data_IF_815190566137
#
_entry.id   IF_815190566137
#
_cell.length_a   1.000
_cell.length_b   1.000
_cell.length_c   1.000
_cell.angle_alpha   90.00
_cell.angle_beta   90.00
_cell.angle_gamma   90.00
#
_symmetry.space_group_name_H-M   'P 1'
#
loop_
_entity.id
_entity.type
_entity.pdbx_description
1 polymer ?
#
# COMPACT_ATOMS: atom_id res chain seq x y z
N UNK A 1 2.04 10.35 14.82
CA UNK A 1 1.56 9.31 14.63
C UNK A 1 1.39 9.30 12.98
N UNK A 2 1.88 8.65 12.14
CA UNK A 2 1.33 8.13 10.84
C UNK A 2 0.48 7.94 10.71
N UNK A 3 -0.90 8.31 10.36
CA UNK A 3 -2.07 7.89 10.39
C UNK A 3 -2.57 8.15 8.71
N UNK A 4 -3.10 7.17 8.12
CA UNK A 4 -3.51 7.50 6.97
C UNK A 4 -4.54 6.19 6.43
N UNK A 5 -5.81 6.79 6.35
CA UNK A 5 -7.37 5.77 5.64
C UNK A 5 -6.34 4.01 5.13
N UNK A 6 -6.46 3.21 5.87
CA UNK A 6 -6.87 1.94 5.80
C UNK A 6 -4.98 1.78 6.65
N UNK A 7 -4.08 2.34 6.99
CA UNK A 7 -3.10 2.21 7.54
C UNK A 7 -2.66 2.95 8.72
N UNK A 8 -2.44 2.57 10.24
CA UNK A 8 -1.56 3.17 11.12
C UNK A 8 -0.18 2.77 11.64
N UNK A 9 0.82 3.23 11.44
CA UNK A 9 2.02 2.96 12.36
C UNK A 9 1.99 3.76 13.41
N UNK A 10 2.48 2.76 13.88
CA UNK A 10 2.86 2.94 16.11
C UNK A 10 4.28 2.91 15.95
N UNK A 11 4.73 3.80 16.37
CA UNK A 11 6.22 4.55 17.58
C UNK A 11 5.67 4.02 18.62
N UNK A 12 5.92 2.84 19.44
CA UNK A 12 5.50 1.94 20.72
C UNK A 12 5.92 2.67 22.00
N UNK A 13 6.89 2.89 21.96
CA UNK A 13 7.65 4.21 22.80
C UNK A 13 6.75 5.41 23.20
N UNK A 14 6.41 5.83 21.65
CA UNK A 14 5.77 7.31 21.75
C UNK A 14 4.31 7.28 21.96
N UNK A 15 3.72 6.24 21.50
CA UNK A 15 1.85 6.28 20.99
C UNK A 15 1.47 5.88 22.64
N UNK A 16 2.53 5.26 23.89
CA UNK A 16 2.33 5.51 25.10
C UNK A 16 2.50 6.42 25.75
N UNK A 17 3.11 7.59 25.63
CA UNK A 17 3.60 8.69 26.03
C UNK A 17 2.14 9.56 25.45
N UNK A 18 1.75 9.76 23.92
CA UNK A 18 1.03 11.36 23.73
C UNK A 18 -0.66 11.14 24.06
N UNK A 19 -1.07 9.85 24.56
CA UNK A 19 -2.66 9.54 24.68
C UNK A 19 -2.85 10.80 26.23
N UNK A 20 -2.01 11.17 26.86
CA UNK A 20 -2.59 11.95 28.22
C UNK A 20 -1.92 13.52 28.21
N UNK A 21 -1.86 13.83 27.16
CA UNK A 21 -1.30 15.02 27.21
C UNK A 21 -0.51 16.03 27.74
N UNK A 22 0.06 15.06 28.24
CA UNK A 22 1.31 15.32 29.32
C UNK A 22 2.80 15.28 28.77
N UNK A 23 3.60 15.37 28.73
CA UNK A 23 4.59 15.05 28.12
C UNK A 23 5.66 14.57 29.36
N UNK A 24 5.20 14.91 30.69
CA UNK A 24 6.04 14.84 31.64
C UNK A 24 6.77 13.51 32.19
N UNK A 25 6.18 12.33 31.79
CA UNK A 25 7.08 10.87 31.98
C UNK A 25 6.95 9.51 31.07
N UNK A 26 8.32 8.99 31.25
CA UNK A 26 8.29 8.24 29.92
C UNK A 26 7.09 6.97 30.21
N UNK A 27 5.77 6.61 29.68
CA UNK A 27 5.16 5.72 29.80
C UNK A 27 5.09 4.48 29.79
N UNK A 28 6.50 3.88 28.79
CA UNK A 28 6.62 2.98 29.17
C UNK A 28 8.08 2.33 29.40
N UNK A 29 8.28 1.87 30.21
CA UNK A 29 9.45 1.60 31.10
C UNK A 29 9.47 0.41 30.94
N UNK A 30 11.08 0.36 31.23
CA UNK A 30 11.90 -1.11 31.23
C UNK A 30 11.44 -1.75 32.92
N UNK A 31 11.13 -3.29 32.62
CA UNK A 31 10.34 -4.10 33.65
C UNK A 31 12.20 -3.82 34.59
N UNK A 32 12.13 -3.53 35.90
CA UNK A 32 13.15 -3.90 36.88
C UNK A 32 13.45 -5.19 37.08
N UNK A 33 12.94 -6.14 36.96
CA UNK A 33 13.07 -7.55 37.27
C UNK A 33 13.67 -8.30 36.33
N UNK A 34 13.35 -8.07 34.82
CA UNK A 34 13.47 -8.40 33.29
C UNK A 34 14.22 -7.53 32.59
N UNK A 35 15.83 -7.40 32.62
CA UNK A 35 16.00 -6.33 31.90
C UNK A 35 15.71 -6.47 30.20
N UNK A 36 15.37 -5.56 29.35
CA UNK A 36 15.48 -5.76 28.44
C UNK A 36 13.80 -5.94 28.00
N UNK A 37 13.23 -6.30 29.10
CA UNK A 37 11.55 -6.39 29.15
C UNK A 37 10.86 -5.02 29.27
N UNK A 38 9.37 -4.98 28.76
CA UNK A 38 8.33 -3.77 29.26
C UNK A 38 7.96 -4.07 30.33
N UNK A 39 7.70 -2.99 31.20
CA UNK A 39 7.17 -3.24 32.32
C UNK A 39 5.26 -2.80 31.38
N UNK A 40 4.71 -4.39 31.63
CA UNK A 40 3.44 -4.38 30.96
C UNK A 40 2.00 -3.77 31.92
N UNK A 41 2.44 -3.44 33.27
CA UNK A 41 1.35 -2.87 34.20
C UNK A 41 0.41 -1.55 33.37
N UNK A 42 1.26 -0.83 32.84
CA UNK A 42 0.79 0.30 31.65
C UNK A 42 -0.27 -0.27 31.55
N UNK A 43 -0.47 -0.94 30.58
CA UNK A 43 -1.87 -1.57 30.15
C UNK A 43 -3.02 -1.72 31.09
N UNK A 44 -3.13 -1.91 31.75
CA UNK A 44 -3.57 -1.64 32.91
C UNK A 44 -4.45 -0.63 33.58
N UNK A 45 -3.59 0.66 33.08
CA UNK A 45 -4.03 2.02 33.42
C UNK A 45 -4.74 2.29 32.26
N UNK A 46 -4.96 1.96 31.28
CA UNK A 46 -5.26 2.67 29.83
C UNK A 46 -6.63 2.08 29.60
N UNK A 47 -7.19 3.13 28.55
CA UNK A 47 -8.37 2.67 27.74
C UNK A 47 -7.93 2.78 26.12
N UNK A 48 -8.01 1.92 25.03
CA UNK A 48 -8.23 2.19 23.84
C UNK A 48 -9.59 2.64 23.55
N UNK A 49 -9.96 3.87 22.88
CA UNK A 49 -10.80 3.64 21.84
C UNK A 49 -10.59 3.96 20.37
N UNK A 50 -9.93 3.53 20.02
CA UNK A 50 -9.62 3.83 18.79
C UNK A 50 -10.01 3.61 17.62
N UNK A 51 -10.39 1.91 17.83
CA UNK A 51 -11.52 1.18 16.88
C UNK A 51 -13.31 1.44 17.11
N UNK A 52 -13.48 1.79 18.56
CA UNK A 52 -14.81 1.47 18.88
C UNK A 52 -16.05 2.71 17.69
N UNK A 53 -15.31 3.68 17.05
CA UNK A 53 -15.92 4.40 16.58
C UNK A 53 -15.72 4.26 14.84
N UNK A 54 -14.95 3.07 14.83
CA UNK A 54 -14.34 2.94 13.22
C UNK A 54 -15.78 1.62 12.55
N UNK A 55 -15.71 2.08 11.31
CA UNK A 55 -17.01 0.58 10.79
C UNK A 55 -16.37 -0.47 10.94
N UNK A 56 -17.33 -1.60 10.95
CA UNK A 56 -16.12 -3.11 11.82
C UNK A 56 -16.25 -3.50 10.37
N UNK A 57 -16.75 -3.40 9.05
CA UNK A 57 -16.34 -3.84 8.16
C UNK A 57 -15.70 -3.46 7.27
N UNK A 58 -14.75 -2.45 7.54
CA UNK A 58 -13.34 -1.90 6.91
C UNK A 58 -12.32 -2.68 7.33
N UNK A 59 -11.48 -3.59 6.33
CA UNK A 59 -10.08 -3.58 6.40
C UNK A 59 -9.22 -2.49 7.10
N UNK A 60 -8.31 -2.89 7.70
CA UNK A 60 -7.11 -1.77 8.45
C UNK A 60 -6.16 -2.59 8.90
N UNK A 61 -4.72 -1.82 8.45
CA UNK A 61 -3.50 -2.31 8.39
C UNK A 61 -2.99 -1.61 10.06
N UNK A 62 -2.22 -2.25 10.97
CA UNK A 62 -1.07 -1.39 11.77
C UNK A 62 0.39 -2.19 11.43
N UNK A 63 1.21 -1.16 11.66
CA UNK A 63 2.44 -1.64 11.41
C UNK A 63 3.34 -1.08 12.90
N UNK A 64 3.77 -2.20 13.66
CA UNK A 64 4.68 -1.22 14.44
C UNK A 64 6.29 -0.75 13.88
N UNK A 65 6.75 0.42 14.53
CA UNK A 65 7.82 0.52 13.65
C UNK A 65 9.05 1.24 14.63
N UNK A 66 8.52 1.83 15.57
CA UNK A 66 10.24 2.19 16.55
C UNK A 66 9.48 1.18 18.07
N UNK A 67 10.69 0.29 17.98
CA UNK A 67 10.43 -0.44 19.53
C UNK A 67 10.98 0.81 20.49
N UNK A 68 11.23 0.45 21.96
CA UNK A 68 11.73 0.91 23.08
C UNK A 68 13.09 0.57 23.17
N UNK A 69 13.90 1.99 23.90
CA UNK A 69 14.80 1.97 23.78
C UNK A 69 15.81 1.50 24.42
N UNK A 70 15.14 0.80 25.35
CA UNK A 70 15.90 -0.46 26.76
C UNK A 70 16.26 -1.95 25.87
N UNK A 71 15.48 -1.65 24.75
CA UNK A 71 15.31 -2.84 23.66
C UNK A 71 16.39 -2.54 22.76
N UNK A 72 17.01 -1.90 22.38
CA UNK A 72 17.80 -1.27 21.29
C UNK A 72 19.22 -1.95 21.10
N UNK A 73 19.14 -2.52 19.95
CA UNK A 73 20.53 -3.10 19.59
C UNK A 73 21.90 -1.99 19.77
N UNK A 74 22.62 -2.02 20.49
CA UNK A 74 23.73 -1.56 20.93
C UNK A 74 24.91 -1.78 20.17
N UNK A 75 25.05 -0.74 18.94
CA UNK A 75 25.95 -1.17 18.05
C UNK A 75 27.27 -0.11 18.37
N UNK A 76 28.18 -0.72 18.61
CA UNK A 76 29.27 0.40 19.12
C UNK A 76 29.40 1.51 17.62
N UNK A 77 29.61 2.88 18.13
CA UNK A 77 29.47 3.74 16.51
C UNK A 77 28.96 4.26 15.88
N UNK A 78 27.19 3.83 16.48
CA UNK A 78 26.34 3.52 15.06
C UNK A 78 25.16 4.12 16.33
N UNK A 79 24.27 5.22 16.14
CA UNK A 79 23.23 5.48 16.99
C UNK A 79 21.85 4.66 15.90
N UNK A 80 21.13 3.91 16.78
CA UNK A 80 19.91 3.30 16.20
C UNK A 80 18.88 4.04 16.77
N UNK A 81 18.67 5.08 15.27
CA UNK A 81 18.00 6.02 15.56
C UNK A 81 16.05 5.56 15.24
N UNK A 82 16.25 4.19 14.79
CA UNK A 82 14.67 3.52 14.59
C UNK A 82 14.35 2.59 15.33
N UNK A 83 14.70 2.50 16.51
CA UNK A 83 14.50 1.61 17.40
C UNK A 83 14.60 -0.20 16.63
N UNK A 84 15.72 -0.75 16.12
CA UNK A 84 15.97 -2.34 15.98
C UNK A 84 16.30 -2.86 17.21
N UNK A 85 15.47 -4.03 17.50
CA UNK A 85 15.80 -4.14 18.96
C UNK A 85 17.24 -5.28 18.87
N UNK A 86 17.41 -5.56 20.04
CA UNK A 86 18.83 -6.28 20.09
C UNK A 86 18.49 -8.01 19.90
N UNK A 87 19.01 -8.58 19.57
CA UNK A 87 18.80 -10.19 19.29
C UNK A 87 18.38 -10.74 20.59
N UNK A 88 18.78 -10.42 21.42
CA UNK A 88 18.61 -10.99 22.88
C UNK A 88 16.96 -10.30 23.50
N UNK A 89 16.84 -9.08 22.83
CA UNK A 89 15.55 -8.59 22.99
C UNK A 89 14.56 -9.14 22.57
N UNK A 90 14.54 -9.88 21.29
CA UNK A 90 13.57 -10.45 20.08
C UNK A 90 12.19 -10.62 20.83
N UNK A 91 12.41 -11.62 22.34
CA UNK A 91 11.72 -12.23 22.58
C UNK A 91 10.70 -11.30 23.59
N UNK A 92 11.30 -10.32 23.99
CA UNK A 92 11.15 -8.99 25.11
C UNK A 92 9.82 -8.27 24.10
N UNK A 93 10.32 -8.23 22.93
CA UNK A 93 9.69 -7.10 21.69
C UNK A 93 8.17 -7.68 21.25
N UNK A 94 8.26 -9.45 21.22
CA UNK A 94 7.30 -10.40 20.62
C UNK A 94 6.00 -10.20 21.99
N UNK A 95 6.71 -10.13 22.96
CA UNK A 95 5.88 -9.90 24.46
C UNK A 95 5.17 -8.51 24.19
N UNK A 96 6.33 -7.61 23.94
CA UNK A 96 5.36 -6.35 24.15
C UNK A 96 4.07 -6.18 23.19
N UNK A 97 4.33 -6.78 22.13
CA UNK A 97 3.95 -6.93 20.73
C UNK A 97 2.17 -7.11 21.22
N UNK A 98 2.31 -8.42 21.66
CA UNK A 98 1.32 -9.24 21.72
C UNK A 98 0.47 -8.67 23.08
N UNK A 99 1.37 -7.93 24.08
CA UNK A 99 0.39 -7.50 24.98
C UNK A 99 -0.11 -6.12 24.58
N UNK A 100 0.41 -5.62 23.48
CA UNK A 100 -0.37 -4.27 22.79
C UNK A 100 -1.55 -4.64 22.22
N UNK A 101 -1.77 -5.72 21.66
CA UNK A 101 -2.28 -6.29 20.68
C UNK A 101 -4.00 -6.94 21.87
N UNK A 102 -3.79 -7.64 22.72
CA UNK A 102 -4.54 -7.97 23.75
C UNK A 102 -5.09 -6.84 24.35
N UNK A 103 -4.67 -5.57 24.86
CA UNK A 103 -5.06 -4.41 25.28
C UNK A 103 -5.91 -3.76 24.17
N UNK A 104 -5.70 -3.21 23.01
CA UNK A 104 -6.82 -3.29 22.35
C UNK A 104 -7.49 -4.16 22.02
N UNK A 105 -7.81 -5.17 21.91
CA UNK A 105 -9.31 -6.30 21.89
C UNK A 105 -9.85 -6.21 23.22
N UNK A 106 -9.44 -5.89 24.34
CA UNK A 106 -9.90 -6.08 25.85
C UNK A 106 -10.56 -4.66 25.57
N UNK A 107 -10.08 -3.77 25.24
CA UNK A 107 -10.60 -2.53 25.29
C UNK A 107 -11.70 -1.74 24.10
N UNK A 108 -11.45 -2.34 22.89
CA UNK A 108 -12.56 -2.10 21.68
C UNK A 108 -12.76 -3.05 20.97
N UNK A 109 -12.77 -4.67 21.97
CA UNK A 109 -13.38 -5.52 21.30
C UNK A 109 -13.20 -6.01 20.14
N UNK A 110 -11.98 -5.64 19.34
CA UNK A 110 -11.57 -5.79 18.16
C UNK A 110 -9.70 -5.18 18.03
N UNK A 111 -9.51 -5.73 17.03
CA UNK A 111 -8.31 -5.43 16.42
C UNK A 111 -7.79 -4.90 14.86
N UNK A 112 -6.80 -4.65 14.60
CA UNK A 112 -6.39 -4.25 13.17
C UNK A 112 -6.38 -5.65 12.70
N UNK A 113 -7.59 -6.02 11.06
CA UNK A 113 -7.14 -6.92 10.36
C UNK A 113 -5.67 -7.28 10.17
N UNK A 114 -4.80 -6.59 9.89
CA UNK A 114 -3.34 -6.37 9.31
C UNK A 114 -2.40 -6.25 10.29
N UNK A 115 -1.22 -6.93 10.39
CA UNK A 115 -0.23 -6.72 11.54
C UNK A 115 0.99 -6.93 10.60
N UNK A 116 1.54 -5.53 10.43
CA UNK A 116 2.92 -5.49 10.05
C UNK A 116 4.04 -5.44 11.15
N UNK A 117 4.93 -6.03 11.11
CA UNK A 117 6.01 -6.45 12.58
C UNK A 117 6.95 -5.12 12.39
N UNK A 118 7.11 -4.82 11.26
CA UNK A 118 8.34 -3.70 11.21
C UNK A 118 8.34 -2.59 9.83
N UNK A 119 7.97 -1.21 9.77
CA UNK A 119 7.96 -0.88 8.85
C UNK A 119 9.55 -0.58 8.52
N UNK A 120 9.23 -0.34 6.44
CA UNK A 120 10.09 -0.04 5.46
C UNK A 120 11.77 -1.04 6.11
N UNK A 121 11.25 -1.96 6.63
CA UNK A 121 13.08 -2.59 7.32
C UNK A 121 13.73 -3.25 6.30
N UNK A 122 13.30 -3.16 5.03
CA UNK A 122 14.28 -3.48 4.18
C UNK A 122 15.53 -2.21 3.99
N UNK A 123 15.56 -1.35 4.71
CA UNK A 123 16.24 -0.19 4.55
C UNK A 123 16.86 0.10 5.73
N UNK A 124 18.17 0.37 5.54
CA UNK A 124 19.30 0.31 5.79
C UNK A 124 19.35 0.93 7.87
N UNK A 125 18.53 2.11 7.59
CA UNK A 125 18.02 2.95 8.99
C UNK A 125 16.98 2.18 9.91
N UNK A 126 16.26 1.83 9.08
CA UNK A 126 15.24 0.65 9.89
C UNK A 126 15.48 0.02 10.59
N UNK A 127 16.33 -0.94 9.51
CA UNK A 127 17.31 -2.17 10.83
C UNK A 127 18.47 -2.41 10.48
N UNK A 128 19.00 -2.07 11.67
CA UNK A 128 20.36 -1.37 12.12
C UNK A 128 21.59 -2.77 11.76
N UNK A 129 20.90 -3.63 11.24
CA UNK A 129 21.64 -5.53 11.17
C UNK A 129 22.04 -5.13 10.10
N UNK A 130 21.62 -4.70 8.12
CA UNK A 130 22.00 -4.18 7.52
C UNK A 130 23.13 -3.63 6.83
N UNK A 131 23.62 -2.22 8.17
CA UNK A 131 24.50 -1.83 8.12
C UNK A 131 26.15 -2.97 9.02
N UNK A 132 25.60 -3.91 9.03
CA UNK A 132 26.90 -5.26 9.90
C UNK A 132 27.08 -6.01 8.73
N UNK A 133 28.03 -6.07 8.45
CA UNK A 133 28.40 -7.25 7.19
C UNK A 133 29.19 -8.31 8.36
N UNK A 134 28.99 -8.15 9.43
CA UNK A 134 28.90 -9.87 10.41
C UNK A 134 27.88 -10.07 10.91
N UNK A 135 26.90 -9.34 10.75
CA UNK A 135 25.80 -10.06 11.01
C UNK A 135 24.54 -10.50 9.32
N UNK A 136 23.60 -11.71 9.32
CA UNK A 136 23.01 -11.66 8.54
C UNK A 136 21.46 -10.64 8.99
N UNK A 137 21.65 -9.52 7.91
CA UNK A 137 20.81 -8.83 8.52
C UNK A 137 19.48 -9.39 7.72
N UNK A 138 18.90 -9.82 7.04
CA UNK A 138 18.09 -10.51 6.47
C UNK A 138 17.38 -11.79 6.89
N UNK A 139 18.51 -12.48 7.12
CA UNK A 139 18.16 -13.92 8.39
C UNK A 139 17.13 -13.28 9.65
N UNK A 140 18.27 -12.16 10.41
CA UNK A 140 17.54 -11.87 11.73
C UNK A 140 16.60 -11.09 11.20
N UNK A 141 15.92 -10.86 10.34
CA UNK A 141 14.88 -9.36 10.45
C UNK A 141 13.48 -10.73 10.30
N UNK A 142 13.79 -11.96 9.36
CA UNK A 142 12.74 -13.10 9.07
C UNK A 142 12.80 -13.38 10.49
N UNK A 143 13.67 -14.27 10.92
CA UNK A 143 14.00 -14.83 13.11
C UNK A 143 13.11 -13.23 13.36
N UNK A 144 13.14 -12.39 13.45
CA UNK A 144 11.90 -11.44 14.54
C UNK A 144 10.70 -11.00 13.82
N UNK A 145 10.70 -11.38 12.60
CA UNK A 145 9.27 -11.62 11.74
C UNK A 145 8.03 -12.63 12.58
N UNK A 146 9.12 -13.91 12.70
CA UNK A 146 8.26 -14.97 13.14
C UNK A 146 8.35 -14.89 14.48
N UNK A 147 8.91 -14.60 15.34
CA UNK A 147 8.36 -14.52 16.94
C UNK A 147 7.25 -13.54 17.35
N UNK A 148 7.37 -12.26 16.73
CA UNK A 148 6.07 -11.30 16.68
C UNK A 148 5.00 -12.06 16.09
N UNK A 149 5.16 -12.83 15.03
CA UNK A 149 3.86 -13.29 14.39
C UNK A 149 3.62 -14.22 15.49
N UNK A 150 4.06 -15.24 15.90
CA UNK A 150 3.80 -16.17 16.71
C UNK A 150 3.57 -15.76 18.29
N UNK A 151 4.11 -15.04 18.71
CA UNK A 151 2.96 -13.94 20.00
C UNK A 151 1.62 -13.43 19.73
N UNK A 152 1.28 -12.84 18.00
CA UNK A 152 0.33 -12.14 18.09
C UNK A 152 -0.64 -12.88 17.87
N UNK A 153 -0.03 -14.31 17.20
CA UNK A 153 -1.14 -15.45 16.74
C UNK A 153 -1.54 -16.13 18.57
N UNK A 154 -0.72 -15.87 19.31
CA UNK A 154 -1.72 -16.49 20.64
C UNK A 154 -2.30 -15.69 21.38
N UNK A 155 -1.82 -14.38 21.12
CA UNK A 155 -3.43 -13.74 21.47
C UNK A 155 -4.43 -13.68 20.47
N UNK A 156 -4.75 -14.03 19.31
CA UNK A 156 -5.58 -14.32 18.48
C UNK A 156 -5.41 -15.20 16.96
N UNK A 157 -5.54 -16.06 16.93
CA UNK A 157 -5.20 -16.98 15.77
C UNK A 157 -5.76 -16.04 14.39
N UNK A 158 -6.92 -15.40 14.50
CA UNK A 158 -7.50 -14.65 13.34
C UNK A 158 -6.38 -14.17 12.69
N UNK A 159 -5.94 -13.29 13.50
CA UNK A 159 -4.71 -11.72 13.45
C UNK A 159 -4.13 -12.12 11.77
N UNK A 160 -3.96 -11.36 11.10
CA UNK A 160 -3.22 -11.43 9.90
C UNK A 160 -1.99 -10.88 9.96
N UNK A 161 -0.65 -11.56 10.29
CA UNK A 161 0.50 -10.88 10.08
C UNK A 161 1.57 -10.80 9.27
N UNK A 162 2.34 -10.07 8.73
CA UNK A 162 3.37 -10.20 8.04
C UNK A 162 4.18 -8.87 7.58
N UNK A 163 5.09 -8.82 6.93
CA UNK A 163 5.74 -8.06 5.92
C UNK A 163 6.65 -8.32 5.20
N UNK A 164 8.16 -7.70 4.56
CA UNK A 164 9.02 -6.79 5.33
C UNK A 164 7.88 -5.14 5.44
N UNK A 165 7.27 -5.07 5.11
CA UNK A 165 6.76 -3.41 4.30
C UNK A 165 8.06 -2.80 3.73
N UNK A 166 8.29 -3.48 2.80
CA UNK A 166 9.75 -2.85 1.98
C UNK A 166 9.15 -1.96 1.06
N UNK A 167 10.19 -0.54 1.80
CA UNK A 167 10.26 1.31 1.61
C UNK A 167 10.34 0.97 -0.43
N UNK A 168 11.26 0.09 -1.25
CA UNK A 168 11.88 0.64 -2.64
C UNK A 168 12.11 -0.78 -3.00
N UNK A 169 10.88 -2.01 -3.35
CA UNK A 169 11.25 -3.04 -4.01
C UNK A 169 11.99 -3.29 -5.23
N UNK A 170 12.91 -2.48 -5.05
CA UNK A 170 13.88 -2.61 -6.14
C UNK A 170 14.79 -3.80 -6.66
N UNK A 171 14.00 -4.97 -6.76
CA UNK A 171 14.67 -6.56 -6.60
C UNK A 171 15.31 -6.51 -7.67
N UNK A 172 15.01 -6.28 -9.05
CA UNK A 172 16.20 -6.30 -10.47
C UNK A 172 17.43 -5.89 -10.15
N UNK A 173 17.63 -4.90 -9.03
CA UNK A 173 19.20 -4.34 -8.72
C UNK A 173 20.04 -4.63 -8.13
N UNK A 174 21.30 -4.66 -8.06
CA UNK A 174 22.39 -4.80 -6.97
C UNK A 174 23.70 -5.08 -8.12
N UNK A 175 24.67 -5.47 -7.53
CA UNK A 175 25.86 -6.06 -7.78
C UNK A 175 26.22 -7.77 -7.68
N UNK A 176 25.82 -8.70 -8.18
CA UNK A 176 25.34 -8.71 -9.19
C UNK A 176 24.24 -8.63 -9.90
N UNK A 177 23.03 -8.52 -10.69
CA UNK A 177 21.65 -7.89 -10.89
C UNK A 177 20.93 -8.87 -10.15
N UNK A 178 20.06 -8.46 -9.54
CA UNK A 178 19.09 -9.45 -8.64
C UNK A 178 19.27 -9.64 -7.19
N UNK A 179 20.53 -8.95 -7.15
CA UNK A 179 21.24 -10.01 -5.57
C UNK A 179 20.46 -8.87 -4.45
N UNK A 180 19.22 -7.78 -4.95
CA UNK A 180 18.88 -7.34 -4.21
C UNK A 180 17.48 -8.53 -4.00
N UNK A 181 17.05 -9.37 -5.00
CA UNK A 181 16.05 -10.12 -4.82
C UNK A 181 16.20 -11.68 -4.05
N UNK A 182 17.60 -11.89 -4.43
CA UNK A 182 18.14 -12.75 -3.30
C UNK A 182 17.74 -12.81 -1.95
N UNK A 183 17.80 -11.04 -1.58
CA UNK A 183 17.54 -10.65 0.14
C UNK A 183 15.90 -11.17 0.21
N UNK A 184 15.33 -10.34 -0.62
CA UNK A 184 13.82 -10.49 -0.32
C UNK A 184 13.23 -12.30 -0.42
N UNK A 185 13.82 -12.90 -1.14
CA UNK A 185 13.44 -14.59 -1.57
C UNK A 185 14.07 -15.14 -0.06
N UNK A 186 15.43 -14.77 0.67
CA UNK A 186 15.47 -15.24 2.21
C UNK A 186 14.60 -15.37 2.92
N UNK A 187 14.16 -13.75 3.22
CA UNK A 187 12.97 -13.29 4.16
C UNK A 187 11.77 -14.59 3.71
N UNK A 188 11.59 -14.35 2.00
CA UNK A 188 9.85 -15.22 2.06
C UNK A 188 10.37 -16.92 2.37
N UNK A 189 12.10 -17.38 2.28
CA UNK A 189 11.78 -18.30 2.34
C UNK A 189 11.64 -19.01 4.01
N UNK A 190 12.18 -17.56 4.57
CA UNK A 190 12.44 -17.84 6.09
C UNK A 190 10.94 -17.52 7.07
N UNK A 191 10.26 -17.12 6.10
CA UNK A 191 9.08 -16.42 7.45
C UNK A 191 7.86 -17.16 6.27
N UNK A 192 7.89 -18.01 5.62
CA UNK A 192 7.03 -19.28 4.97
C UNK A 192 5.84 -19.56 5.60
N UNK A 193 6.26 -20.28 7.31
CA UNK A 193 5.61 -20.94 7.88
C UNK A 193 4.45 -19.89 9.20
N UNK A 194 5.02 -18.59 8.96
CA UNK A 194 4.51 -17.61 10.32
C UNK A 194 4.08 -16.69 9.65
N UNK A 195 4.15 -15.98 7.94
CA UNK A 195 3.54 -14.76 8.04
C UNK A 195 2.67 -15.37 7.02
N UNK A 196 1.34 -14.62 7.44
CA UNK A 196 0.34 -14.51 6.57
C UNK A 196 0.12 -13.94 5.39
N UNK A 197 0.69 -12.62 4.67
CA UNK A 197 1.10 -12.09 4.02
C UNK A 197 1.97 -11.15 3.59
N UNK A 198 2.80 -10.76 2.59
CA UNK A 198 4.00 -10.28 1.96
C UNK A 198 3.56 -8.60 2.22
N UNK A 199 4.04 -7.57 2.30
CA UNK A 199 3.85 -6.25 1.90
C UNK A 199 4.81 -5.42 1.73
N UNK A 200 4.80 -4.49 0.73
CA UNK A 200 5.65 -3.67 -0.31
C UNK A 200 5.31 -2.31 -0.24
N UNK A 201 5.70 -0.75 -0.19
CA UNK A 201 5.95 -0.03 -0.96
C UNK A 201 6.01 0.11 -2.34
N UNK A 202 5.59 0.99 -2.95
CA UNK A 202 5.74 1.54 -3.94
C UNK A 202 5.66 3.41 -4.44
N UNK A 203 6.71 3.85 -4.35
CA UNK A 203 6.50 5.25 -5.08
C UNK A 203 6.61 5.84 -6.29
N UNK A 204 6.22 6.03 -6.99
CA UNK A 204 6.46 6.63 -8.48
C UNK A 204 7.14 8.04 -8.35
N UNK A 205 7.79 8.85 -9.39
CA UNK A 205 7.93 10.21 -9.63
C UNK A 205 7.14 11.05 -10.15
N UNK A 206 6.47 10.18 -11.03
CA UNK A 206 5.86 10.88 -11.55
C UNK A 206 6.28 11.99 -12.94
N UNK A 207 5.83 11.18 -14.29
CA UNK A 207 6.42 11.63 -15.66
C UNK A 207 6.48 13.10 -15.63
N UNK A 208 5.76 14.04 -14.54
CA UNK A 208 6.45 15.49 -15.10
C UNK A 208 6.80 16.13 -14.01
N UNK A 209 7.45 15.23 -12.51
CA UNK A 209 8.61 15.83 -11.69
C UNK A 209 9.92 16.01 -12.11
N UNK A 210 9.90 17.83 -11.92
CA UNK A 210 11.78 18.22 -12.24
C UNK A 210 12.40 17.00 -10.77
N UNK A 211 11.74 16.35 -10.16
CA UNK A 211 12.42 15.21 -9.72
C UNK A 211 13.01 13.80 -10.32
N UNK A 212 12.55 13.77 -11.43
CA UNK A 212 12.03 12.52 -12.66
C UNK A 212 13.47 12.56 -13.07
N UNK A 213 13.71 14.15 -13.63
CA UNK A 213 14.93 14.82 -14.43
C UNK A 213 16.12 14.47 -13.82
N UNK A 214 16.60 13.94 -12.04
CA UNK A 214 17.39 14.17 -11.48
C UNK A 214 17.97 12.20 -11.28
N UNK A 215 17.02 11.71 -10.95
CA UNK A 215 16.94 10.35 -10.55
C UNK A 215 16.94 9.51 -12.01
N UNK A 216 17.60 9.36 -12.72
CA UNK A 216 17.04 8.38 -14.21
C UNK A 216 16.64 7.24 -13.77
N UNK A 217 15.17 6.77 -14.34
CA UNK A 217 14.86 5.71 -14.48
C UNK A 217 14.12 4.46 -12.96
N UNK A 218 14.93 5.14 -11.90
CA UNK A 218 14.52 3.77 -10.81
C UNK A 218 13.34 4.23 -10.09
N UNK A 219 12.58 5.01 -10.06
CA UNK A 219 11.50 4.82 -9.59
C UNK A 219 10.00 4.86 -10.96
N UNK A 220 10.16 4.84 -11.85
CA UNK A 220 8.99 5.11 -12.97
C UNK A 220 8.26 3.21 -12.81
N UNK A 221 7.31 3.29 -12.15
CA UNK A 221 6.92 1.67 -11.70
C UNK A 221 5.95 1.68 -13.04
N UNK A 222 4.75 2.99 -12.72
CA UNK A 222 3.60 2.78 -13.57
C UNK A 222 4.26 2.83 -15.11
N UNK A 223 5.17 2.86 -15.62
CA UNK A 223 6.02 2.36 -16.96
C UNK A 223 6.03 1.03 -17.25
N UNK A 224 5.20 -0.17 -16.37
CA UNK A 224 5.34 -1.75 -16.61
C UNK A 224 6.57 -2.25 -16.15
N UNK A 225 7.43 -1.10 -15.47
CA UNK A 225 8.36 -2.05 -14.02
C UNK A 225 7.29 -2.45 -12.86
N UNK A 226 5.92 -2.02 -12.04
CA UNK A 226 5.51 -2.87 -11.13
C UNK A 226 4.92 -3.84 -11.73
N UNK A 227 4.13 -4.25 -13.02
CA UNK A 227 3.94 -5.51 -13.46
C UNK A 227 4.92 -6.47 -13.27
N UNK A 228 6.46 -6.26 -13.47
CA UNK A 228 7.62 -7.29 -13.84
C UNK A 228 7.90 -7.03 -12.63
N UNK A 229 7.58 -6.70 -11.73
CA UNK A 229 8.24 -6.70 -9.99
C UNK A 229 6.77 -7.69 -9.39
N UNK A 230 5.89 -7.46 -9.44
CA UNK A 230 4.85 -8.01 -8.97
C UNK A 230 4.44 -9.80 -9.85
N UNK A 231 4.66 -9.56 -11.09
CA UNK A 231 5.27 -11.19 -11.40
C UNK A 231 6.29 -11.67 -10.86
N UNK A 232 7.42 -11.19 -10.84
CA UNK A 232 8.75 -12.16 -10.22
C UNK A 232 8.30 -12.63 -8.57
N UNK A 233 7.37 -12.04 -7.86
CA UNK A 233 7.14 -11.80 -6.38
C UNK A 233 5.76 -13.00 -6.64
N UNK A 234 5.15 -13.25 -7.70
CA UNK A 234 3.80 -13.91 -7.41
C UNK A 234 4.38 -15.68 -8.45
N UNK A 235 5.46 -15.30 -9.17
CA UNK A 235 6.12 -16.47 -9.22
C UNK A 235 6.90 -17.50 -8.97
N UNK A 236 7.68 -16.92 -7.50
CA UNK A 236 8.48 -17.19 -6.40
C UNK A 236 7.56 -17.77 -5.58
N UNK A 237 6.46 -16.93 -4.95
CA UNK A 237 5.41 -17.35 -4.30
C UNK A 237 4.92 -19.28 -5.11
N UNK A 238 4.35 -19.06 -6.09
CA UNK A 238 3.74 -20.32 -6.79
C UNK A 238 5.43 -21.52 -6.78
N UNK A 239 6.24 -20.46 -7.25
CA UNK A 239 7.61 -22.50 -7.33
C UNK A 239 7.53 -22.58 -6.13
N UNK A 240 8.11 -22.03 -5.10
CA UNK A 240 7.78 -22.19 -3.76
C UNK A 240 6.88 -22.30 -2.84
N UNK A 241 5.69 -22.66 -3.16
CA UNK A 241 4.53 -23.28 -3.11
C UNK A 241 4.46 -22.47 -1.50
N UNK A 242 4.85 -21.27 -1.57
CA UNK A 242 4.29 -20.09 -0.52
C UNK A 242 3.56 -18.85 -1.05
N UNK A 243 1.97 -19.32 -1.28
CA UNK A 243 1.31 -18.41 -1.94
C UNK A 243 0.78 -17.77 -0.74
N UNK A 244 0.61 -16.50 -0.81
CA UNK A 244 0.13 -15.24 0.19
C UNK A 244 -0.29 -14.32 -0.51
N UNK A 245 -1.30 -13.16 0.40
CA UNK A 245 -1.69 -12.04 -0.50
C UNK A 245 -0.92 -11.68 -0.18
N UNK A 246 -0.68 -10.50 -0.99
CA UNK A 246 0.24 -8.88 -1.11
C UNK A 246 -0.66 -8.03 -0.51
N UNK A 247 0.03 -7.04 0.20
CA UNK A 247 -0.22 -5.63 1.02
C UNK A 247 0.40 -4.90 0.42
N UNK A 248 0.18 -3.80 -0.05
CA UNK A 248 0.43 -2.48 -0.87
C UNK A 248 0.15 -1.76 0.22
N UNK A 249 1.25 -1.33 1.43
CA UNK A 249 0.64 -0.71 2.58
C UNK A 249 1.28 0.62 2.64
N UNK A 250 1.46 1.29 1.26
CA UNK A 250 1.74 2.34 0.98
C UNK A 250 2.14 2.44 -0.67
N UNK A 251 1.79 3.57 -1.40
CA UNK A 251 1.85 3.86 -2.67
C UNK A 251 1.19 4.92 -3.12
N UNK A 252 1.53 5.20 -3.90
CA UNK A 252 1.91 6.81 -4.63
C UNK A 252 2.74 7.77 -4.94
N UNK A 253 3.26 9.20 -4.94
CA UNK A 253 4.38 9.83 -4.98
C UNK A 253 5.24 10.58 -3.71
N UNK A 254 5.93 10.74 -3.87
CA UNK A 254 7.00 11.39 -2.54
C UNK A 254 6.61 13.10 -3.45
N UNK A 255 5.51 13.34 -3.86
CA UNK A 255 5.56 15.02 -3.62
C UNK A 255 4.46 15.35 -3.15
N UNK A 256 5.48 16.01 -1.76
CA UNK A 256 4.95 16.61 -0.83
C UNK A 256 4.56 18.11 -1.27
N UNK A 257 4.43 18.68 -1.91
CA UNK A 257 3.90 20.14 -2.52
C UNK A 257 2.31 20.18 -2.41
N UNK A 258 2.29 21.63 -2.55
CA UNK A 258 0.37 22.48 -2.08
C UNK A 258 0.42 22.45 -3.27
N UNK A 259 0.91 23.14 -4.13
CA UNK A 259 0.30 23.91 -5.41
C UNK A 259 -0.35 22.94 -6.09
N UNK A 260 -1.66 23.96 -6.99
CA UNK A 260 -2.34 23.02 -7.90
C UNK A 260 -2.14 21.65 -8.38
N UNK A 261 -0.62 22.09 -9.26
CA UNK A 261 -0.39 21.00 -10.27
C UNK A 261 0.40 19.80 -9.00
N UNK A 262 0.88 20.13 -8.06
CA UNK A 262 0.89 18.86 -7.58
C UNK A 262 0.05 17.87 -6.96
N UNK A 263 -0.93 18.59 -6.61
CA UNK A 263 -2.59 17.51 -6.22
C UNK A 263 -2.42 16.81 -7.30
N UNK A 264 -2.91 17.85 -8.60
CA UNK A 264 -3.51 17.20 -9.58
C UNK A 264 -2.33 15.79 -9.72
N UNK A 265 -1.07 15.77 -10.26
CA UNK A 265 -0.32 14.89 -9.79
C UNK A 265 -0.24 13.86 -8.53
N UNK A 266 -0.54 14.16 -7.67
CA UNK A 266 -0.43 13.14 -6.50
C UNK A 266 -2.41 12.28 -7.14
N UNK A 267 -3.18 12.94 -6.92
CA UNK A 267 -4.36 12.15 -7.42
C UNK A 267 -4.40 11.03 -8.81
N UNK A 268 -3.49 11.79 -10.19
CA UNK A 268 -3.11 11.02 -11.07
C UNK A 268 -2.66 9.94 -10.55
N UNK A 269 -1.18 9.83 -9.74
CA UNK A 269 -0.51 8.79 -9.48
C UNK A 269 -1.34 7.83 -8.63
N UNK A 270 -2.14 8.41 -7.78
CA UNK A 270 -2.85 7.13 -7.07
C UNK A 270 -3.90 6.32 -7.76
N UNK A 271 -4.45 7.34 -8.29
CA UNK A 271 -5.45 6.29 -9.83
C UNK A 271 -4.56 5.69 -10.28
N UNK A 272 -3.42 5.60 -11.11
CA UNK A 272 -2.38 5.03 -12.19
C UNK A 272 -2.36 3.80 -11.21
N UNK A 273 -1.72 4.12 -9.67
CA UNK A 273 -1.20 2.73 -9.36
C UNK A 273 -2.57 1.50 -8.86
N UNK A 274 -3.58 2.25 -8.29
CA UNK A 274 -5.25 1.79 -8.33
C UNK A 274 -5.41 0.96 -9.47
N UNK A 275 -5.23 1.32 -10.59
CA UNK A 275 -5.80 1.10 -11.74
C UNK A 275 -4.98 -0.24 -11.58
N UNK A 276 -3.69 -0.36 -11.72
CA UNK A 276 -2.52 -1.70 -12.02
C UNK A 276 -2.67 -2.74 -11.22
N UNK A 277 -3.29 -2.19 -9.90
CA UNK A 277 -3.64 -3.10 -8.61
C UNK A 277 -4.94 -4.01 -9.14
N UNK A 278 -6.29 -3.26 -9.61
CA UNK A 278 -7.23 -3.97 -9.99
C UNK A 278 -7.07 -4.77 -10.81
N UNK A 279 -6.05 -4.41 -12.23
CA UNK A 279 -6.14 -5.67 -12.98
C UNK A 279 -5.59 -6.83 -12.31
N UNK A 280 -5.26 -7.03 -11.27
CA UNK A 280 -4.46 -8.28 -10.28
C UNK A 280 -5.37 -8.57 -8.88
N UNK A 281 -6.72 -8.31 -9.28
CA UNK A 281 -7.76 -8.71 -7.70
C UNK A 281 -7.47 -9.82 -7.04
N UNK A 282 -7.10 -11.02 -7.73
CA UNK A 282 -6.17 -12.09 -6.89
C UNK A 282 -4.94 -11.97 -6.12
N UNK A 283 -3.84 -11.11 -6.47
CA UNK A 283 -2.80 -11.01 -6.15
C UNK A 283 -3.03 -10.14 -4.43
N UNK A 284 -3.75 -9.29 -4.79
CA UNK A 284 -3.95 -8.10 -3.10
C UNK A 284 -4.91 -8.27 -2.39
N UNK A 285 -4.92 -8.14 -1.20
CA UNK A 285 -6.05 -8.16 0.22
C UNK A 285 -6.22 -6.73 0.17
N UNK A 286 -4.69 -5.71 0.51
CA UNK A 286 -5.15 -4.16 0.57
C UNK A 286 -4.11 -3.47 -0.17
N UNK A 287 -4.36 -2.16 -0.59
CA UNK A 287 -3.97 -1.33 -1.12
C UNK A 287 -3.99 -0.15 -0.42
N UNK A 288 -3.47 0.70 -0.05
CA UNK A 288 -3.73 1.98 0.58
C UNK A 288 -2.67 3.00 -0.04
N UNK A 289 -3.18 4.11 -0.33
CA UNK A 289 -2.43 5.52 -1.15
C UNK A 289 -1.85 6.32 0.53
N UNK A 290 -0.49 7.01 0.60
CA UNK A 290 -0.13 7.43 0.61
C UNK A 290 -0.76 8.78 1.04
N UNK A 291 -1.70 8.89 1.30
CA UNK A 291 -2.45 10.23 1.67
C UNK A 291 -2.97 9.88 3.46
N UNK A 292 -2.50 11.24 3.87
CA UNK A 292 -2.28 11.07 5.63
C UNK A 292 -3.42 11.77 5.82
N UNK A 293 -4.51 11.26 7.02
CA UNK A 293 -5.02 11.96 7.17
C UNK A 293 -4.98 13.75 8.31
N UNK A 294 -5.02 13.89 9.26
CA UNK A 294 -4.89 15.20 9.45
C UNK A 294 -3.57 15.00 10.16
N UNK A 295 -2.23 15.78 9.90
CA UNK A 295 -0.89 15.97 10.20
C UNK A 295 -1.02 16.95 10.99
N UNK A 296 -1.41 17.18 12.59
CA UNK A 296 -0.72 18.18 13.51
C UNK A 296 0.49 18.56 13.86
N UNK A 297 1.09 18.07 13.25
CA UNK A 297 3.21 18.12 13.76
C UNK A 297 3.42 18.70 12.12
N UNK A 298 2.94 18.29 11.14
CA UNK A 298 3.09 18.96 9.82
C UNK A 298 1.80 19.47 8.80
N UNK A 299 0.94 20.62 9.42
CA UNK A 299 -0.32 20.96 8.97
C UNK A 299 -0.71 21.44 7.49
N UNK A 300 0.64 22.10 7.13
CA UNK A 300 0.76 21.73 5.67
C UNK A 300 0.90 20.75 4.93
N UNK A 301 1.30 19.48 5.18
CA UNK A 301 1.90 18.92 4.45
C UNK A 301 1.00 18.63 2.91
N UNK A 302 1.49 18.15 2.40
CA UNK A 302 0.92 18.39 1.02
C UNK A 302 -0.23 16.97 0.77
N UNK A 303 0.14 16.00 1.75
CA UNK A 303 -0.17 14.47 1.98
C UNK A 303 -1.59 14.66 2.62
N UNK A 304 -1.30 15.61 3.16
CA UNK A 304 -2.90 15.23 4.22
C UNK A 304 -4.08 15.22 3.19
N UNK A 305 -5.27 14.72 3.37
CA UNK A 305 -6.47 14.71 3.33
C UNK A 305 -7.16 15.68 4.01
N UNK A 306 -7.16 16.27 5.27
CA UNK A 306 -7.70 17.22 6.14
C UNK A 306 -6.76 18.10 6.43
N UNK A 307 -6.98 19.26 6.15
CA UNK A 307 -6.16 20.83 7.03
C UNK A 307 -7.10 21.83 7.48
N UNK A 308 -6.18 22.67 7.70
CA UNK A 308 -6.36 24.03 8.67
C UNK A 308 -6.25 24.98 7.29
N UNK A 309 -7.92 25.73 7.40
CA UNK A 309 -7.92 26.98 6.66
C UNK A 309 -7.58 28.38 7.34
N UNK A 310 -7.17 29.19 6.68
CA UNK A 310 -6.64 30.49 7.04
C UNK A 310 -7.58 30.86 8.62
N UNK A 311 -9.05 30.46 8.86
CA UNK A 311 -9.38 30.70 9.83
C UNK A 311 -9.55 29.48 11.02
N UNK A 312 -8.47 28.78 10.37
CA UNK A 312 -8.48 27.95 11.40
C UNK A 312 -9.30 26.65 11.59
N UNK A 313 -10.27 26.48 10.54
CA UNK A 313 -11.14 25.50 10.36
C UNK A 313 -11.00 24.40 9.67
N UNK A 314 -10.89 23.14 9.58
CA UNK A 314 -10.90 21.93 8.95
C UNK A 314 -11.65 21.65 7.62
N UNK A 315 -10.83 21.69 6.28
CA UNK A 315 -11.21 21.85 5.39
C UNK A 315 -10.58 20.11 4.66
N UNK A 316 -11.31 20.06 3.39
CA UNK A 316 -10.70 19.24 2.63
C UNK A 316 -9.54 19.46 1.96
N UNK A 317 -8.31 19.11 1.72
CA UNK A 317 -7.73 19.03 0.27
C UNK A 317 -7.99 18.99 -1.09
N UNK A 318 -7.11 19.74 -1.58
CA UNK A 318 -7.78 18.49 -2.92
C UNK A 318 -7.12 17.40 -3.28
N UNK A 319 -6.48 16.93 -2.51
CA UNK A 319 -6.55 15.06 -2.26
C UNK A 319 -7.72 14.41 -2.14
N UNK A 320 -8.44 14.97 -1.67
CA UNK A 320 -10.18 14.11 -1.83
C UNK A 320 -10.34 14.05 -2.87
N UNK A 321 -10.47 14.89 -4.33
CA UNK A 321 -10.80 14.85 -5.17
C UNK A 321 -10.40 12.71 -5.74
N UNK A 322 -9.46 12.43 -5.34
CA UNK A 322 -9.29 11.01 -5.05
C UNK A 322 -10.35 10.59 -5.61
N UNK A 323 -11.08 10.32 -3.77
CA UNK A 323 -12.13 9.59 -3.31
C UNK A 323 -13.38 10.19 -4.05
N UNK A 324 -13.57 10.92 -4.04
CA UNK A 324 -14.49 12.13 -5.53
C UNK A 324 -14.55 11.41 -6.67
N UNK A 325 -13.25 10.86 -7.09
CA UNK A 325 -13.19 10.67 -8.79
C UNK A 325 -13.64 8.87 -8.89
N UNK A 326 -13.18 8.14 -7.63
CA UNK A 326 -13.70 6.54 -7.39
C UNK A 326 -15.65 6.56 -6.83
N UNK A 327 -15.53 7.13 -6.18
CA UNK A 327 -17.07 7.29 -5.47
C UNK A 327 -17.74 6.61 -6.44
N UNK A 328 -18.27 5.12 -5.87
CA UNK A 328 -19.34 4.32 -6.14
C UNK A 328 -18.55 3.36 -6.93
N UNK A 329 -17.95 3.31 -7.56
CA UNK A 329 -17.04 2.58 -8.48
C UNK A 329 -17.07 1.52 -7.86
N UNK A 330 -17.16 0.07 -9.01
CA UNK A 330 -17.19 -1.14 -7.84
C UNK A 330 -18.73 -2.05 -8.79
N UNK A 331 -18.65 -3.45 -8.02
CA UNK A 331 -19.57 -4.06 -8.75
C UNK A 331 -19.27 -5.69 -9.58
N UNK A 332 -19.46 -6.32 -9.94
CA UNK A 332 -19.23 -7.48 -11.21
C UNK A 332 -18.03 -7.35 -11.88
N UNK A 333 -16.96 -7.18 -12.27
CA UNK A 333 -16.02 -7.03 -13.01
C UNK A 333 -16.83 -8.06 -14.47
N UNK A 334 -16.67 -6.55 -15.64
CA UNK A 334 -16.70 -6.67 -16.88
C UNK A 334 -15.73 -6.73 -17.93
N UNK A 335 -15.71 -7.57 -19.01
CA UNK A 335 -14.40 -7.77 -19.69
C UNK A 335 -14.56 -6.61 -20.41
N UNK A 336 -13.70 -6.33 -20.81
CA UNK A 336 -12.98 -4.72 -21.54
C UNK A 336 -12.26 -5.16 -22.22
N UNK A 337 -12.04 -4.97 -23.65
CA UNK A 337 -10.60 -4.79 -24.95
C UNK A 337 -9.76 -4.03 -24.25
N UNK A 338 -8.52 -4.55 -24.40
CA UNK A 338 -7.23 -3.49 -24.32
C UNK A 338 -7.17 -2.68 -25.24
N UNK A 339 -7.19 -1.38 -25.51
CA UNK A 339 -7.03 -0.51 -26.10
C UNK A 339 -5.70 -0.50 -26.25
N UNK A 340 -4.99 -0.06 -25.92
CA UNK A 340 -3.40 0.21 -26.09
C UNK A 340 -2.70 -0.74 -24.57
N UNK A 341 -1.18 -1.14 -25.26
CA UNK A 341 -0.71 -1.40 -24.25
C UNK A 341 -0.36 -1.14 -23.11
N UNK A 342 -0.47 0.45 -23.18
CA UNK A 342 0.18 1.50 -21.75
C UNK A 342 -1.52 2.58 -21.63
N UNK A 343 -2.75 1.88 -21.86
CA UNK A 343 -3.82 2.39 -21.46
C UNK A 343 -4.17 1.36 -20.49
N UNK A 344 -4.68 1.40 -19.29
CA UNK A 344 -5.38 0.73 -18.23
C UNK A 344 -7.02 0.83 -18.61
N UNK A 345 -7.56 -0.60 -18.50
CA UNK A 345 -9.08 0.09 -18.77
C UNK A 345 -9.54 -0.99 -18.01
N UNK A 346 -10.92 -0.93 -16.77
CA UNK A 346 -11.47 -1.61 -16.53
C UNK A 346 -12.69 -1.30 -16.52
N UNK A 347 -13.89 -2.49 -16.46
CA UNK A 347 -15.63 -2.20 -16.29
C UNK A 347 -15.85 -3.14 -15.26
N UNK A 348 -17.14 -2.01 -14.51
CA UNK A 348 -18.03 -3.09 -13.38
C UNK A 348 -19.17 -2.55 -13.93
N UNK A 349 -20.20 -3.74 -13.35
CA UNK A 349 -21.50 -3.22 -13.45
C UNK A 349 -21.96 -3.28 -12.25
N UNK A 350 -23.35 -2.63 -11.95
CA UNK A 350 -23.52 -2.54 -9.97
C UNK A 350 -24.79 -1.71 -10.67
N UNK A 351 -26.16 -3.17 -10.54
CA UNK A 351 -27.33 -2.62 -10.89
C UNK A 351 -27.51 -2.11 -12.81
N UNK A 352 -28.31 -1.28 -12.42
CA UNK A 352 -28.19 -0.48 -13.45
C UNK A 352 -27.04 0.58 -14.41
N UNK A 353 -26.08 0.71 -13.44
CA UNK A 353 -24.69 1.58 -13.99
C UNK A 353 -23.65 0.25 -14.13
N UNK A 354 -23.02 0.98 -15.23
CA UNK A 354 -21.65 0.34 -15.77
C UNK A 354 -20.77 1.52 -15.64
N UNK A 355 -19.46 1.20 -14.94
CA UNK A 355 -18.15 2.05 -14.82
C UNK A 355 -17.30 1.42 -15.18
N UNK A 356 -16.54 2.48 -16.10
CA UNK A 356 -15.63 2.20 -16.88
C UNK A 356 -14.41 3.25 -16.86
N UNK A 357 -12.81 2.86 -16.10
CA UNK A 357 -11.85 3.30 -15.64
C UNK A 357 -11.37 3.49 -16.99
N UNK A 358 -10.78 4.70 -17.45
CA UNK A 358 -9.38 4.49 -18.57
C UNK A 358 -8.35 5.38 -17.53
N UNK A 359 -7.47 4.75 -17.73
CA UNK A 359 -5.90 5.68 -17.35
C UNK A 359 -5.02 5.90 -18.48
N UNK A 360 -4.61 6.82 -18.64
CA UNK A 360 -3.48 7.28 -19.82
C UNK A 360 -2.07 6.78 -19.55
N UNK A 361 -1.41 5.91 -20.04
CA UNK A 361 -0.01 6.05 -19.61
C UNK A 361 0.89 5.83 -20.61
N UNK A 362 0.46 6.51 -21.80
CA UNK A 362 0.68 6.28 -23.29
C UNK A 362 1.83 7.45 -23.66
N UNK A 363 1.76 8.27 -22.69
CA UNK A 363 2.87 9.27 -22.91
C UNK A 363 2.78 10.45 -23.73
N UNK A 364 1.24 10.50 -24.09
CA UNK A 364 0.22 11.24 -25.08
C UNK A 364 -0.88 11.72 -24.61
N UNK A 365 -1.78 12.57 -25.29
CA UNK A 365 -3.32 12.28 -24.47
C UNK A 365 -3.68 12.00 -25.66
N UNK A 366 -5.02 11.14 -25.19
CA UNK A 366 -5.97 9.94 -26.00
C UNK A 366 -7.34 10.60 -26.37
N UNK A 367 -7.92 10.59 -26.94
CA UNK A 367 -9.21 10.49 -27.12
C UNK A 367 -10.02 9.21 -27.30
N UNK A 368 -10.59 8.85 -26.12
CA UNK A 368 -11.53 8.19 -25.77
C UNK A 368 -12.95 8.08 -26.11
N UNK A 369 -13.43 7.41 -27.37
CA UNK A 369 -14.67 7.19 -27.79
C UNK A 369 -15.35 5.84 -26.84
N UNK A 370 -16.23 5.74 -26.68
CA UNK A 370 -16.98 4.95 -26.02
C UNK A 370 -17.64 3.95 -26.68
N UNK A 371 -17.83 2.58 -27.19
CA UNK A 371 -18.59 1.81 -27.76
C UNK A 371 -19.09 0.23 -26.69
N UNK A 372 -20.42 0.80 -26.40
CA UNK A 372 -20.99 -0.49 -25.87
C UNK A 372 -22.13 -1.03 -26.74
N UNK A 373 -21.56 -2.49 -26.44
CA UNK A 373 -22.41 -3.34 -27.29
C UNK A 373 -23.76 -3.91 -25.99
N UNK A 374 -24.78 -2.98 -25.90
CA UNK A 374 -25.58 -3.64 -24.94
C UNK A 374 -26.94 -4.91 -25.71
N UNK A 375 -27.67 -5.80 -24.94
CA UNK A 375 -28.12 -6.39 -25.11
C UNK A 375 -29.66 -5.71 -26.25
N UNK A 376 -30.40 -6.29 -26.97
CA UNK A 376 -31.88 -5.53 -27.53
C UNK A 376 -32.30 -4.83 -27.14
N UNK A 377 -32.71 -5.36 -25.91
CA UNK A 377 -33.78 -5.05 -24.71
C UNK A 377 -33.50 -3.49 -23.68
N UNK A 378 -32.01 -3.83 -23.72
CA UNK A 378 -31.31 -2.28 -23.08
C UNK A 378 -31.16 -1.03 -24.01
N UNK A 379 -30.88 -0.01 -23.29
CA UNK A 379 -30.70 1.40 -23.87
C UNK A 379 -29.70 2.03 -22.89
N UNK A 380 -29.04 2.66 -23.13
CA UNK A 380 -27.93 3.65 -22.67
C UNK A 380 -28.68 5.07 -22.59
N UNK A 381 -28.98 5.79 -21.00
CA UNK A 381 -30.14 6.44 -20.42
C UNK A 381 -29.12 7.46 -20.62
N UNK A 382 -28.21 7.26 -19.90
CA UNK A 382 -26.97 8.32 -20.16
C UNK A 382 -25.36 8.38 -19.96
N UNK A 383 -24.53 9.01 -20.14
CA UNK A 383 -23.16 8.71 -20.18
C UNK A 383 -22.27 9.95 -19.23
N UNK A 384 -22.42 9.67 -18.22
CA UNK A 384 -21.66 11.20 -17.04
C UNK A 384 -19.62 10.08 -17.20
N UNK A 385 -19.34 11.39 -17.00
CA UNK A 385 -17.69 11.21 -16.60
C UNK A 385 -17.21 12.03 -15.65
N UNK A 386 -16.36 11.68 -14.84
CA UNK A 386 -14.95 11.97 -13.90
C UNK A 386 -13.83 11.91 -14.26
N UNK A 387 -13.43 13.52 -14.31
CA UNK A 387 -11.68 13.76 -14.93
C UNK A 387 -10.95 14.11 -14.09
N UNK A 388 -9.81 14.09 -13.53
CA UNK A 388 -8.99 14.92 -12.74
C UNK A 388 -7.97 15.99 -13.79
N UNK A 389 -8.71 17.02 -14.31
CA UNK A 389 -7.72 18.46 -15.02
C UNK A 389 -7.25 19.08 -14.59
N UNK A 390 -5.57 19.65 -15.50
CA UNK A 390 -4.81 20.58 -14.82
C UNK A 390 -4.81 21.38 -16.08
N UNK A 391 -5.23 23.02 -15.94
CA UNK A 391 -5.63 23.66 -17.01
C UNK A 391 -5.52 25.09 -16.38
N UNK A 392 -4.78 26.15 -17.07
CA UNK A 392 -4.51 27.57 -16.67
C UNK A 392 -4.17 28.17 -14.95
N UNK A 393 -3.19 27.00 -14.75
CA UNK A 393 -2.56 26.48 -13.29
C UNK A 393 -3.81 26.03 -12.22
N UNK A 394 -5.10 25.47 -12.75
CA UNK A 394 -5.85 25.20 -11.28
C UNK A 394 -6.09 23.62 -11.69
N UNK A 395 -6.22 22.93 -10.31
CA UNK A 395 -6.48 21.71 -11.01
C UNK A 395 -8.28 21.59 -10.00
N UNK A 396 -8.89 20.82 -11.04
CA UNK A 396 -10.35 20.02 -10.91
C UNK A 396 -10.49 19.07 -10.96
N UNK A 397 -11.93 18.26 -10.47
CA UNK A 397 -12.52 17.23 -10.60
C UNK A 397 -13.46 17.25 -12.22
N UNK A 398 -13.09 17.21 -13.30
CA UNK A 398 -14.77 17.80 -14.39
C UNK A 398 -15.71 16.73 -13.80
N UNK A 399 -16.80 17.69 -14.12
CA UNK A 399 -18.01 16.25 -14.11
C UNK A 399 -18.72 16.58 -15.06
N UNK A 400 -18.93 15.92 -16.07
CA UNK A 400 -19.90 16.15 -17.08
C UNK A 400 -20.60 15.33 -17.65
N UNK A 401 -21.59 15.40 -18.59
CA UNK A 401 -22.11 14.49 -19.48
C UNK A 401 -21.44 14.29 -20.74
N UNK A 402 -21.67 13.18 -21.26
CA UNK A 402 -20.88 12.64 -22.83
C UNK A 402 -21.74 12.06 -23.39
N UNK A 403 -22.37 13.12 -24.61
CA UNK A 403 -23.38 12.42 -25.85
C UNK A 403 -22.25 11.33 -26.42
N UNK A 404 -23.74 10.50 -26.47
CA UNK A 404 -23.41 9.17 -27.10
C UNK A 404 -22.48 9.36 -28.70
N UNK A 405 -21.17 8.76 -28.39
CA UNK A 405 -20.82 9.05 -29.78
C UNK A 405 -19.87 10.29 -29.92
N UNK A 406 -19.75 10.80 -28.73
CA UNK A 406 -18.72 12.19 -28.63
C UNK A 406 -17.24 11.27 -28.28
N UNK A 407 -16.49 12.25 -28.09
CA UNK A 407 -14.63 11.79 -27.64
C UNK A 407 -14.38 12.89 -27.10
N UNK A 408 -14.19 12.14 -25.38
CA UNK A 408 -13.34 12.45 -24.28
C UNK A 408 -12.28 12.57 -24.40
N UNK A 409 -11.28 13.50 -24.35
CA UNK A 409 -9.75 13.87 -24.46
C UNK A 409 -9.50 13.17 -22.76
N UNK A 410 -8.45 12.12 -22.70
CA UNK A 410 -7.80 12.12 -21.89
C UNK A 410 -6.38 12.74 -21.50
N UNK A 411 -5.74 13.49 -20.61
CA UNK A 411 -4.03 13.62 -21.00
C UNK A 411 -3.28 12.43 -20.26
N UNK A 412 -2.25 12.45 -20.42
CA UNK A 412 -0.97 11.56 -19.94
C UNK A 412 -1.04 11.41 -18.62
N UNK A 413 -1.07 10.53 -17.67
CA UNK A 413 -1.58 10.06 -16.38
C UNK A 413 -2.40 10.04 -16.02
N UNK A 414 -4.00 11.04 -16.66
CA UNK A 414 -5.33 11.45 -16.08
C UNK A 414 -5.97 9.44 -16.21
N UNK A 415 -7.04 9.79 -15.18
CA UNK A 415 -7.50 8.58 -15.31
C UNK A 415 -9.06 9.11 -15.49
N UNK A 416 -10.21 8.91 -16.25
CA UNK A 416 -11.08 9.21 -16.83
C UNK A 416 -12.52 7.83 -16.16
N UNK A 417 -13.08 8.09 -15.25
CA UNK A 417 -13.90 7.33 -14.73
C UNK A 417 -15.19 7.75 -15.58
N UNK A 418 -15.84 6.76 -16.91
CA UNK A 418 -17.35 6.75 -17.35
C UNK A 418 -18.33 6.27 -16.54
N UNK A 419 -19.51 6.54 -16.28
CA UNK A 419 -20.45 5.66 -15.61
C UNK A 419 -21.38 6.16 -16.72
N UNK A 420 -22.08 5.10 -16.89
CA UNK A 420 -23.27 4.80 -17.84
C UNK A 420 -24.44 3.95 -17.10
N UNK A 421 -25.64 5.10 -17.42
CA UNK A 421 -26.71 4.59 -17.04
C UNK A 421 -27.36 3.87 -18.26
N UNK A 422 -27.81 2.29 -17.66
CA UNK A 422 -28.46 1.67 -18.35
C UNK A 422 -30.49 1.58 -17.79
N UNK A 423 -30.98 1.23 -18.98
CA UNK A 423 -32.56 1.17 -18.80
C UNK A 423 -32.70 -0.06 -17.62
N UNK A 424 -32.21 -0.68 -17.82
CA UNK A 424 -32.28 -2.30 -17.20
C UNK A 424 -31.09 -2.85 -16.66
N UNK A 425 -30.64 -3.54 -15.40
CA UNK A 425 -29.37 -4.15 -15.34
C UNK A 425 -28.51 -4.76 -16.30
N UNK A 426 -27.83 -4.28 -16.91
CA UNK A 426 -26.55 -5.04 -17.91
C UNK A 426 -26.50 -6.72 -17.53
N UNK A 427 -27.36 -7.56 -18.00
CA UNK A 427 -27.21 -8.85 -18.23
C UNK A 427 -25.57 -9.23 -18.99
N UNK A 428 -25.02 -9.82 -18.45
CA UNK A 428 -23.75 -10.79 -19.16
C UNK A 428 -23.95 -12.40 -19.57
N UNK A 429 -23.72 -12.45 -20.71
CA UNK A 429 -24.08 -13.90 -20.99
C UNK A 429 -23.42 -15.14 -21.36
N UNK A 430 -21.49 -14.12 -21.28
CA UNK A 430 -20.46 -15.20 -21.19
C UNK A 430 -19.50 -14.89 -20.02
N UNK A 431 -18.82 -15.80 -19.78
CA UNK A 431 -17.98 -15.76 -18.39
C UNK A 431 -16.72 -15.92 -19.27
N UNK A 432 -15.91 -14.89 -18.63
CA UNK A 432 -14.45 -14.87 -19.42
C UNK A 432 -13.80 -15.85 -17.75
N UNK A 433 -12.75 -16.57 -18.17
CA UNK A 433 -11.72 -17.10 -17.35
C UNK A 433 -10.48 -16.92 -17.65
N UNK A 434 -9.57 -16.24 -16.53
CA UNK A 434 -8.41 -15.90 -16.65
C UNK A 434 -7.78 -17.02 -15.99
N UNK A 435 -6.36 -17.45 -16.77
CA UNK A 435 -5.87 -18.87 -15.52
C UNK A 435 -4.53 -17.92 -15.97
N UNK A 436 -3.44 -17.64 -14.94
CA UNK A 436 -2.03 -17.23 -15.14
C UNK A 436 -1.18 -18.35 -15.10
N UNK A 437 -0.48 -19.22 -15.90
CA UNK A 437 0.64 -20.06 -15.73
C UNK A 437 2.36 -19.43 -15.39
N UNK A 438 3.07 -20.08 -14.13
CA UNK A 438 4.34 -19.26 -14.26
C UNK A 438 5.24 -20.55 -14.56
N UNK A 439 6.14 -20.24 -14.90
CA UNK A 439 7.79 -20.82 -15.36
C UNK A 439 8.19 -21.42 -14.31
N UNK A 440 9.14 -22.33 -14.11
CA UNK A 440 9.79 -22.94 -13.50
C UNK A 440 11.33 -22.12 -12.97
N UNK A 441 11.87 -21.17 -13.46
CA UNK A 441 12.49 -20.59 -13.14
C UNK A 441 11.72 -18.75 -13.51
N UNK A 442 12.57 -18.10 -12.10
CA UNK A 442 11.84 -16.52 -11.76
C UNK A 442 12.94 -15.74 -12.31
N UNK A 443 13.97 -16.28 -12.49
CA UNK A 443 14.93 -15.14 -13.01
C UNK A 443 15.97 -15.50 -14.16
N UNK A 444 15.64 -15.31 -15.59
CA UNK A 444 16.44 -16.13 -17.04
C UNK A 444 17.66 -15.34 -17.31
N UNK A 445 18.90 -16.70 -17.32
CA UNK A 445 19.95 -15.74 -17.92
C UNK A 445 19.43 -15.72 -19.56
N UNK A 446 19.44 -14.24 -19.84
CA UNK A 446 18.98 -14.06 -21.15
C UNK A 446 20.03 -13.99 -22.45
N UNK A 447 21.18 -14.47 -21.86
CA UNK A 447 22.54 -14.63 -22.76
C UNK A 447 22.83 -16.08 -22.66
N UNK A 448 22.06 -16.87 -22.87
CA UNK A 448 22.48 -18.68 -22.62
C UNK A 448 20.70 -19.39 -22.94
N UNK A 449 20.99 -20.18 -24.12
CA UNK A 449 19.88 -20.87 -24.42
C UNK A 449 19.44 -21.43 -23.14
N UNK A 450 18.22 -21.32 -23.05
CA UNK A 450 17.32 -21.52 -21.54
C UNK A 450 15.81 -22.20 -21.91
N UNK A 451 15.29 -23.33 -21.66
CA UNK A 451 14.40 -23.90 -21.56
C UNK A 451 13.70 -24.12 -20.22
N UNK A 452 12.37 -23.14 -20.39
CA UNK A 452 11.70 -23.21 -19.42
C UNK A 452 10.23 -24.19 -19.55
N UNK A 453 9.96 -24.62 -18.54
CA UNK A 453 8.90 -25.73 -18.40
C UNK A 453 7.91 -24.47 -17.92
N UNK A 454 6.26 -24.83 -18.44
CA UNK A 454 5.35 -24.39 -17.46
C UNK A 454 4.65 -25.50 -17.36
N UNK A 455 4.02 -25.42 -16.03
CA UNK A 455 3.41 -26.80 -15.79
C UNK A 455 1.80 -25.83 -15.83
N UNK A 456 0.82 -27.15 -16.84
CA UNK A 456 -0.51 -26.57 -16.80
C UNK A 456 -1.34 -27.16 -16.39
#
# INVERSE_FOLDING_TARGET
KGFYPGRQMLKLAHELASRHGAFTEPLLQEDPERTGYADLSIFEKRSFDQFKSTDPELDFAQCFNIWPSFMDAKIPGQKNKLGTPAIDAFDAAAELAAAYVADEIEDSGRTANYWEVKNESDIQHEWTYHLLPQFDGWGLLGDFHNRVARALKKVDPTIQVGGPASAWPRMEMGRPAFSVWKNHKQFMDLTKSDLDFYSHHFYDRGVRSSYAARNEGYDDWLQGRLDCVLDLLCAEMHNSKNLKPLLITEYGTLLGGTREIDYWLRVCNYSSFMMQFMERPADFSLTVPFLLGYMHWEPDSGFALVKRNSLGDFELSKNAYFMDLWEGVGGEYLYLDPIHPRVHSLAWKKGEQIFIAVNNQSGRPLKLRPELVLPRNNQIQSIRYRLPTYQNGRFQLRRDDLELGESLSIGNAETAILIVETETPAATSEQILETAYYGQETVLPLWEPTTVRIET
#
